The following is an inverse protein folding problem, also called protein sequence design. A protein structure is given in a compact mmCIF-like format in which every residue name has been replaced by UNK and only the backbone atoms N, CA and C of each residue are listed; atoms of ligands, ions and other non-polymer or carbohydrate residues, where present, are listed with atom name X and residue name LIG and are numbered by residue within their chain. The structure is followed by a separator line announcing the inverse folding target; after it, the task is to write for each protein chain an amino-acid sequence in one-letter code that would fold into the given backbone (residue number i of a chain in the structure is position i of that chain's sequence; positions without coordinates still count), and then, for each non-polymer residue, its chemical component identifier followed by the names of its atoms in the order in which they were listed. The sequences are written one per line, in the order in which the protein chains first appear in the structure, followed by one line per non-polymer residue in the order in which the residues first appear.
data_IF_871365916030
#
_entry.id   IF_871365916030
#
_cell.length_a   1.000
_cell.length_b   1.000
_cell.length_c   1.000
_cell.angle_alpha   90.00
_cell.angle_beta   90.00
_cell.angle_gamma   90.00
#
_symmetry.space_group_name_H-M   'P 1'
#
loop_
_entity.id
_entity.type
_entity.pdbx_description
1 polymer ?
#
# COMPACT_ATOMS: atom_id res chain seq x y z
N UNK A 1 -20.84 -17.38 -10.73
CA UNK A 1 -21.82 -17.04 -9.19
C UNK A 1 -23.22 -16.39 -9.96
N UNK A 2 -23.76 -15.82 -9.86
CA UNK A 2 -25.42 -15.44 -10.20
C UNK A 2 -25.76 -14.34 -9.30
N UNK A 3 -25.89 -13.05 -10.15
CA UNK A 3 -26.08 -11.49 -9.43
C UNK A 3 -27.26 -11.83 -8.27
N UNK A 4 -26.59 -11.49 -7.20
CA UNK A 4 -27.76 -11.46 -6.05
C UNK A 4 -28.53 -10.69 -6.09
N UNK A 5 -30.05 -12.18 -5.53
CA UNK A 5 -30.91 -11.57 -5.80
C UNK A 5 -31.46 -10.64 -5.25
N UNK A 6 -31.06 -9.99 -4.07
CA UNK A 6 -31.68 -8.45 -3.17
C UNK A 6 -31.16 -7.30 -4.40
N UNK A 7 -29.72 -7.84 -5.14
CA UNK A 7 -29.61 -6.73 -5.63
C UNK A 7 -30.31 -6.40 -7.10
N UNK A 8 -30.55 -7.56 -8.02
CA UNK A 8 -32.13 -7.63 -8.74
C UNK A 8 -33.10 -6.70 -8.37
N UNK A 9 -33.87 -7.39 -6.93
CA UNK A 9 -34.62 -6.71 -6.46
C UNK A 9 -34.45 -5.51 -6.68
N UNK A 10 -33.59 -4.82 -6.14
CA UNK A 10 -33.25 -3.18 -5.97
C UNK A 10 -33.37 -2.23 -7.56
N UNK A 11 -32.61 -3.26 -8.18
CA UNK A 11 -32.57 -2.44 -9.39
C UNK A 11 -33.80 -2.27 -10.09
N UNK A 12 -34.96 -3.21 -10.14
CA UNK A 12 -36.01 -3.00 -10.31
C UNK A 12 -37.14 -2.67 -9.90
N UNK A 13 -36.87 -1.59 -7.98
CA UNK A 13 -37.12 -1.61 -7.39
C UNK A 13 -37.49 0.14 -7.42
N UNK A 14 -38.77 0.65 -7.00
CA UNK A 14 -39.00 2.03 -6.94
C UNK A 14 -38.24 2.97 -5.91
N UNK A 15 -36.97 1.90 -5.37
CA UNK A 15 -35.85 3.21 -3.91
C UNK A 15 -35.60 4.16 -4.37
N UNK A 16 -34.97 5.03 -4.07
CA UNK A 16 -34.73 6.19 -4.36
C UNK A 16 -32.95 6.55 -3.95
N UNK A 17 -32.76 5.34 -3.09
CA UNK A 17 -31.47 6.04 -2.77
C UNK A 17 -31.04 4.55 -2.70
N UNK A 18 -28.87 4.72 -2.48
CA UNK A 18 -28.55 3.90 -2.47
C UNK A 18 -28.58 2.48 -2.13
N UNK A 19 -28.35 1.66 -2.76
CA UNK A 19 -27.93 0.33 -2.26
C UNK A 19 -26.66 0.04 -1.87
N UNK A 20 -26.73 -0.65 -0.50
CA UNK A 20 -25.34 -0.71 0.37
C UNK A 20 -24.92 -2.10 0.11
N UNK A 21 -23.86 -2.71 -1.02
CA UNK A 21 -23.45 -4.25 -0.75
C UNK A 21 -21.81 -4.31 -0.26
N UNK A 22 -22.25 -4.47 0.89
CA UNK A 22 -20.78 -5.34 1.71
C UNK A 22 -20.22 -6.43 1.07
N UNK A 23 -18.89 -6.48 0.73
CA UNK A 23 -18.53 -7.81 0.55
C UNK A 23 -16.96 -7.78 0.75
N UNK A 24 -16.51 -8.81 0.47
CA UNK A 24 -15.32 -9.54 1.27
C UNK A 24 -14.26 -9.51 -0.18
N UNK A 25 -13.06 -9.85 0.53
CA UNK A 25 -11.76 -10.00 -0.25
C UNK A 25 -12.16 -11.02 -1.62
N UNK A 26 -13.08 -12.04 -1.32
CA UNK A 26 -12.68 -13.51 -2.07
C UNK A 26 -13.83 -12.91 -3.06
N UNK A 27 -14.90 -12.45 -3.05
CA UNK A 27 -15.61 -12.09 -3.78
C UNK A 27 -16.20 -10.75 -4.71
N UNK A 28 -14.71 -9.45 -4.42
CA UNK A 28 -15.04 -8.40 -5.17
C UNK A 28 -14.90 -8.64 -6.20
N UNK A 29 -13.94 -9.14 -7.03
CA UNK A 29 -13.93 -9.29 -8.48
C UNK A 29 -14.88 -10.35 -9.23
N UNK A 30 -15.02 -11.62 -8.46
CA UNK A 30 -16.25 -11.53 -9.22
C UNK A 30 -17.43 -10.97 -9.25
N UNK A 31 -18.00 -10.65 -8.56
CA UNK A 31 -19.08 -9.59 -8.26
C UNK A 31 -18.73 -8.26 -9.11
N UNK A 32 -17.62 -7.49 -9.04
CA UNK A 32 -17.72 -6.49 -10.72
C UNK A 32 -17.44 -7.57 -11.70
N UNK A 33 -16.54 -8.38 -12.06
CA UNK A 33 -16.92 -8.90 -13.71
C UNK A 33 -18.83 -9.28 -13.75
N UNK A 34 -19.88 -10.13 -12.79
CA UNK A 34 -21.00 -10.06 -13.02
C UNK A 34 -21.83 -9.09 -13.20
N UNK A 35 -21.17 -8.22 -12.36
CA UNK A 35 -22.00 -6.28 -12.66
C UNK A 35 -21.81 -5.62 -14.29
N UNK A 36 -20.52 -6.14 -14.46
CA UNK A 36 -19.86 -5.65 -15.98
C UNK A 36 -20.27 -6.51 -17.23
N UNK A 37 -20.96 -7.93 -17.25
CA UNK A 37 -21.93 -8.59 -17.67
C UNK A 37 -23.13 -8.12 -17.61
N UNK A 38 -23.66 -7.58 -16.87
CA UNK A 38 -25.12 -6.92 -16.85
C UNK A 38 -25.06 -5.82 -17.43
N UNK A 39 -23.80 -4.88 -18.06
CA UNK A 39 -24.32 -3.73 -18.60
C UNK A 39 -24.18 -2.60 -17.53
N UNK A 40 -23.71 -2.81 -16.50
CA UNK A 40 -24.09 -1.82 -15.47
C UNK A 40 -22.96 -0.61 -15.62
N UNK A 41 -22.81 0.28 -15.41
CA UNK A 41 -21.79 1.52 -15.69
C UNK A 41 -20.82 1.71 -14.33
N UNK A 42 -19.38 2.01 -14.21
CA UNK A 42 -18.60 1.50 -13.13
C UNK A 42 -17.97 3.26 -12.84
N UNK A 43 -18.63 3.83 -11.42
CA UNK A 43 -18.02 4.72 -11.01
C UNK A 43 -16.89 4.47 -10.06
N UNK A 44 -15.36 4.76 -10.70
CA UNK A 44 -14.26 4.42 -9.81
C UNK A 44 -14.34 5.83 -9.08
N UNK A 45 -14.18 5.48 -7.46
CA UNK A 45 -13.92 6.80 -6.34
C UNK A 45 -12.44 7.14 -7.19
N UNK A 46 -11.25 6.77 -7.65
CA UNK A 46 -10.22 7.07 -8.49
C UNK A 46 -10.34 8.18 -8.82
N UNK A 47 -12.02 8.39 -10.50
CA UNK A 47 -11.80 9.11 -11.25
C UNK A 47 -12.17 10.60 -10.39
N UNK A 48 -12.17 10.86 -9.01
CA UNK A 48 -13.20 12.20 -8.63
C UNK A 48 -11.62 12.02 -7.58
N UNK A 49 -10.00 11.79 -7.52
CA UNK A 49 -8.78 12.58 -7.49
C UNK A 49 -9.02 13.26 -8.10
N UNK A 50 -8.34 14.56 -7.48
CA UNK A 50 -8.14 15.65 -8.51
C UNK A 50 -6.24 15.94 -8.90
N UNK A 51 -5.77 15.02 -8.33
CA UNK A 51 -4.59 14.72 -8.74
C UNK A 51 -3.92 13.48 -8.24
N UNK A 52 -2.63 12.84 -8.46
CA UNK A 52 -2.05 11.60 -8.38
C UNK A 52 -1.96 11.46 -6.77
N UNK A 53 -1.69 12.29 -6.21
CA UNK A 53 -1.81 11.88 -4.26
C UNK A 53 -2.55 13.06 -3.49
N UNK A 54 -3.71 12.89 -4.52
CA UNK A 54 -5.04 13.54 -2.99
C UNK A 54 -6.24 12.40 -2.99
N UNK A 55 -7.12 12.56 -2.03
CA UNK A 55 -8.29 12.05 -1.84
C UNK A 55 -9.24 12.26 -2.58
N UNK A 56 -9.86 11.47 -3.01
CA UNK A 56 -11.13 11.46 -4.19
C UNK A 56 -12.05 12.45 -3.20
N UNK A 57 -13.04 13.34 -4.05
CA UNK A 57 -13.85 14.09 -4.21
C UNK A 57 -15.36 13.48 -4.15
N UNK A 58 -15.87 12.66 -2.38
CA UNK A 58 -17.15 12.51 -2.18
C UNK A 58 -18.46 13.34 -2.85
N UNK A 59 -18.15 14.33 -2.88
CA UNK A 59 -19.33 15.43 -3.09
C UNK A 59 -19.31 15.70 -4.78
N UNK A 60 -18.28 15.86 -5.51
CA UNK A 60 -18.14 15.29 -6.82
C UNK A 60 -18.33 14.03 -7.70
N UNK A 61 -18.73 13.39 -6.76
CA UNK A 61 -19.42 11.79 -7.00
C UNK A 61 -20.32 12.08 -6.65
N UNK A 62 -21.37 12.50 -5.68
CA UNK A 62 -22.62 13.13 -5.43
C UNK A 62 -23.18 13.84 -6.57
N UNK A 63 -22.71 14.93 -7.02
CA UNK A 63 -23.22 15.99 -7.57
C UNK A 63 -23.28 15.17 -9.42
N UNK A 64 -21.92 14.07 -9.78
CA UNK A 64 -22.17 13.54 -10.72
C UNK A 64 -23.56 12.32 -11.05
N UNK A 65 -23.82 11.86 -9.98
CA UNK A 65 -24.74 11.32 -9.73
C UNK A 65 -26.04 11.73 -9.94
N UNK A 66 -25.93 12.61 -9.23
CA UNK A 66 -27.50 14.19 -9.78
C UNK A 66 -27.52 14.36 -11.04
N UNK A 67 -26.33 14.84 -11.40
CA UNK A 67 -26.46 15.26 -12.69
C UNK A 67 -26.89 14.30 -14.17
N UNK A 68 -26.09 12.72 -13.66
CA UNK A 68 -26.39 12.11 -14.39
C UNK A 68 -27.92 11.34 -14.35
N UNK A 69 -28.52 11.52 -13.81
CA UNK A 69 -30.21 11.25 -13.42
C UNK A 69 -31.33 12.43 -14.86
N UNK A 70 -30.54 13.05 -15.36
CA UNK A 70 -31.48 13.84 -16.01
C UNK A 70 -31.38 14.03 -17.55
N UNK A 71 -30.34 13.08 -18.44
CA UNK A 71 -30.45 12.13 -19.02
C UNK A 71 -31.61 10.91 -19.28
N UNK A 72 -32.47 11.24 -19.98
CA UNK A 72 -33.82 10.26 -19.71
C UNK A 72 -33.89 8.91 -20.10
N UNK A 73 -32.51 8.25 -19.66
CA UNK A 73 -32.47 7.02 -19.90
C UNK A 73 -32.07 6.02 -18.44
N UNK A 74 -32.66 5.17 -17.80
CA UNK A 74 -32.58 4.44 -16.65
C UNK A 74 -30.83 4.60 -16.43
N UNK A 75 -29.59 5.08 -15.90
CA UNK A 75 -28.86 4.81 -15.55
C UNK A 75 -28.32 3.49 -14.50
N UNK A 76 -27.84 2.62 -14.13
CA UNK A 76 -27.87 1.87 -13.07
C UNK A 76 -25.93 1.81 -12.57
N UNK A 77 -25.80 2.12 -11.83
CA UNK A 77 -24.35 2.50 -11.48
C UNK A 77 -23.70 1.89 -10.43
N UNK A 78 -22.33 1.52 -10.35
CA UNK A 78 -22.09 0.34 -9.62
C UNK A 78 -20.40 1.78 -8.86
N UNK A 79 -20.62 2.22 -7.63
CA UNK A 79 -19.28 2.75 -7.11
C UNK A 79 -18.51 1.24 -6.54
N UNK A 80 -17.17 1.61 -7.35
CA UNK A 80 -16.57 0.69 -6.61
C UNK A 80 -14.77 1.86 -5.82
N UNK A 81 -14.44 1.15 -4.88
CA UNK A 81 -12.98 1.91 -3.70
C UNK A 81 -13.80 3.18 -3.45
N UNK A 82 -15.28 3.16 -2.80
CA UNK A 82 -15.50 3.39 -2.10
C UNK A 82 -15.45 2.75 -0.21
N UNK A 83 -15.69 1.77 -0.45
CA UNK A 83 -15.56 0.60 1.09
C UNK A 83 -14.04 1.13 1.69
N UNK A 84 -13.07 0.94 0.44
CA UNK A 84 -11.90 0.87 1.07
C UNK A 84 -11.02 2.12 1.23
N UNK A 85 -11.13 3.07 0.51
CA UNK A 85 -11.41 4.52 0.99
C UNK A 85 -11.76 4.67 1.93
N UNK A 86 -12.87 4.92 2.38
CA UNK A 86 -13.31 4.95 4.19
C UNK A 86 -13.33 4.31 4.72
N UNK A 87 -12.54 3.08 4.95
CA UNK A 87 -11.92 2.38 5.58
C UNK A 87 -10.65 2.69 5.97
N UNK A 88 -9.83 3.50 4.81
CA UNK A 88 -8.27 3.87 5.16
C UNK A 88 -8.98 5.55 6.02
N UNK A 89 -10.32 5.88 5.44
CA UNK A 89 -10.35 7.60 6.40
C UNK A 89 -10.94 6.95 7.65
N UNK A 90 -10.47 6.19 8.40
CA UNK A 90 -11.24 5.52 9.59
C UNK A 90 -12.85 5.76 9.78
N UNK A 91 -12.92 5.23 11.01
CA UNK A 91 -13.78 4.77 11.77
C UNK A 91 -14.92 6.22 11.51
N UNK A 92 -14.86 6.97 12.33
CA UNK A 92 -15.56 8.31 12.37
C UNK A 92 -15.81 8.53 11.25
N UNK A 93 -15.02 8.86 10.23
CA UNK A 93 -15.16 9.52 8.62
C UNK A 93 -16.20 8.78 8.11
N UNK A 94 -15.52 7.21 8.02
CA UNK A 94 -16.60 6.21 7.01
C UNK A 94 -17.66 6.28 7.95
N UNK A 95 -18.49 5.95 8.66
CA UNK A 95 -19.60 6.18 9.34
C UNK A 95 -20.25 7.44 9.43
N UNK A 96 -20.07 8.61 9.21
CA UNK A 96 -20.34 9.67 9.07
C UNK A 96 -20.61 9.61 7.45
N UNK A 97 -19.56 9.44 6.72
CA UNK A 97 -20.21 9.15 5.41
C UNK A 97 -21.49 8.26 5.17
N UNK A 98 -21.14 6.96 5.36
CA UNK A 98 -21.95 6.09 5.55
C UNK A 98 -23.87 6.51 5.63
N UNK A 99 -24.02 7.48 6.89
CA UNK A 99 -24.65 7.62 7.25
C UNK A 99 -25.94 9.12 6.62
N UNK A 100 -24.72 9.99 5.86
CA UNK A 100 -25.09 11.09 4.64
C UNK A 100 -25.65 10.06 3.49
N UNK A 101 -24.74 9.06 2.83
CA UNK A 101 -25.01 8.35 1.78
C UNK A 101 -26.39 7.72 1.88
N UNK A 102 -26.43 7.27 2.83
CA UNK A 102 -27.74 6.52 3.43
C UNK A 102 -29.31 6.93 3.27
N UNK A 103 -28.91 8.36 3.47
CA UNK A 103 -29.98 9.69 2.92
C UNK A 103 -29.99 10.37 2.33
N UNK A 104 -29.17 9.81 1.18
CA UNK A 104 -28.87 10.40 0.26
C UNK A 104 -29.99 10.33 -1.24
N UNK A 105 -30.60 10.93 -1.79
CA UNK A 105 -31.40 10.93 -2.58
C UNK A 105 -31.08 10.81 -3.91
N UNK A 106 -31.23 9.53 -4.63
CA UNK A 106 -30.77 9.05 -6.11
C UNK A 106 -32.55 9.40 -7.01
N UNK A 107 -32.29 10.29 -7.78
CA UNK A 107 -33.20 10.24 -8.54
C UNK A 107 -34.23 9.44 -9.35
N UNK A 108 -33.94 8.60 -10.79
CA UNK A 108 -34.70 7.47 -11.52
C UNK A 108 -33.29 6.71 -11.76
N UNK A 109 -32.11 7.19 -11.36
CA UNK A 109 -30.91 6.10 -11.96
C UNK A 109 -30.71 5.41 -10.70
N UNK A 110 -30.26 4.08 -10.72
CA UNK A 110 -29.83 3.09 -9.36
C UNK A 110 -28.28 3.15 -9.44
N UNK A 111 -28.06 3.13 -7.95
CA UNK A 111 -26.29 3.11 -7.63
C UNK A 111 -26.40 2.48 -6.41
N UNK A 112 -25.26 1.26 -6.48
CA UNK A 112 -24.70 -0.16 -5.85
C UNK A 112 -23.57 0.61 -5.72
N UNK A 113 -23.13 1.20 -3.73
CA UNK A 113 -22.24 1.25 -3.20
C UNK A 113 -21.64 -0.14 -2.83
N UNK A 114 -20.21 -0.62 -3.90
CA UNK A 114 -19.74 -1.96 -3.69
C UNK A 114 -19.08 -1.51 -2.43
N UNK A 115 -18.64 -2.19 -0.86
CA UNK A 115 -18.51 -1.75 -0.26
C UNK A 115 -17.35 -2.68 0.35
N UNK A 116 -15.77 -3.15 0.39
CA UNK A 116 -15.15 -3.77 0.74
C UNK A 116 -14.59 -2.83 1.86
N UNK A 117 -13.79 -3.61 2.60
CA UNK A 117 -13.18 -3.50 4.00
C UNK A 117 -14.05 -2.94 5.39
N UNK A 118 -15.73 -2.64 5.03
CA UNK A 118 -16.38 -2.24 6.22
C UNK A 118 -17.29 -2.64 6.69
N UNK A 119 -17.17 -4.48 6.96
CA UNK A 119 -17.62 -5.05 7.94
C UNK A 119 -18.10 -4.64 9.57
N UNK A 120 -16.75 -4.18 9.98
CA UNK A 120 -16.80 -3.54 11.20
C UNK A 120 -18.18 -2.29 11.74
N UNK A 121 -18.09 -1.70 9.97
CA UNK A 121 -19.33 -0.75 10.31
C UNK A 121 -20.96 -1.32 9.83
N UNK A 122 -21.04 -2.17 9.53
CA UNK A 122 -22.75 -3.21 8.98
C UNK A 122 -23.24 -3.08 10.49
N UNK A 123 -22.87 -3.42 11.25
CA UNK A 123 -23.84 -3.43 12.90
C UNK A 123 -24.33 -2.08 13.39
N UNK A 124 -23.46 -1.13 12.84
CA UNK A 124 -23.30 0.37 13.11
C UNK A 124 -24.48 0.50 12.64
N UNK A 125 -24.62 0.29 11.00
CA UNK A 125 -25.61 0.87 10.09
C UNK A 125 -27.31 -0.19 10.43
N UNK A 126 -27.19 -1.24 10.48
CA UNK A 126 -28.26 -1.65 10.78
C UNK A 126 -28.83 -1.49 12.26
N UNK A 127 -28.11 -0.82 13.03
CA UNK A 127 -28.87 0.03 14.43
C UNK A 127 -29.95 1.03 13.99
N UNK A 128 -29.88 1.36 12.92
CA UNK A 128 -31.31 2.48 12.25
C UNK A 128 -32.07 1.42 11.49
N UNK A 129 -33.18 1.28 11.88
CA UNK A 129 -34.42 0.44 11.46
C UNK A 129 -34.86 1.19 9.85
N UNK A 130 -34.40 1.98 9.37
CA UNK A 130 -34.81 1.99 8.08
C UNK A 130 -33.64 1.70 7.16
N UNK A 131 -32.31 1.32 7.57
CA UNK A 131 -31.25 0.60 7.02
C UNK A 131 -31.79 -1.21 6.88
N UNK A 132 -32.80 -1.40 6.22
CA UNK A 132 -33.33 -2.58 6.09
C UNK A 132 -32.60 -3.63 5.13
N UNK A 133 -33.14 -4.72 4.80
CA UNK A 133 -32.77 -5.88 3.67
C UNK A 133 -33.12 -5.09 2.28
N UNK A 134 -34.07 -4.28 2.13
CA UNK A 134 -34.22 -3.62 0.90
C UNK A 134 -32.71 -2.67 0.73
N UNK A 135 -32.76 -2.19 1.70
CA UNK A 135 -31.33 -0.92 1.33
C UNK A 135 -29.75 -1.21 1.38
N UNK A 136 -29.69 -2.60 1.54
CA UNK A 136 -28.08 -3.30 1.78
C UNK A 136 -28.70 -5.19 1.85
N UNK A 137 -27.50 -5.54 1.31
CA UNK A 137 -26.98 -6.52 1.39
C UNK A 137 -25.42 -6.97 1.96
N UNK A 138 -25.29 -8.52 2.28
CA UNK A 138 -23.58 -8.26 2.89
C UNK A 138 -23.77 -10.06 2.27
N UNK A 139 -22.70 -9.78 1.43
CA UNK A 139 -21.82 -11.31 0.52
C UNK A 139 -21.29 -11.96 1.77
N UNK A 140 -21.56 -13.30 1.93
CA UNK A 140 -21.21 -14.27 3.11
C UNK A 140 -20.32 -13.70 4.48
N UNK A 141 -19.32 -12.82 4.78
CA UNK A 141 -18.81 -12.33 6.14
C UNK A 141 -18.43 -10.95 5.24
N UNK A 142 -18.41 -10.71 4.39
CA UNK A 142 -17.36 -9.45 4.06
C UNK A 142 -16.03 -9.14 4.89
N UNK A 143 -15.78 -10.20 5.22
CA UNK A 143 -14.24 -10.16 5.61
C UNK A 143 -13.30 -10.00 4.85
N UNK A 144 -12.30 -8.71 4.96
CA UNK A 144 -10.85 -8.18 4.42
C UNK A 144 -9.60 -8.37 5.29
N UNK A 145 -9.12 -8.91 4.56
CA UNK A 145 -7.30 -9.01 5.09
C UNK A 145 -6.04 -8.08 4.97
N UNK A 146 -6.56 -6.85 3.86
CA UNK A 146 -6.37 -5.53 3.30
C UNK A 146 -4.84 -4.85 4.67
N UNK A 147 -3.86 -5.08 4.42
CA UNK A 147 -3.02 -4.47 4.95
C UNK A 147 -2.08 -2.75 3.99
N UNK A 148 -1.50 -2.45 4.87
CA UNK A 148 -1.15 -1.16 3.69
C UNK A 148 0.41 -1.05 4.46
N UNK A 149 1.38 -0.81 3.54
CA UNK A 149 2.62 -0.36 3.44
C UNK A 149 3.10 1.20 3.38
N UNK A 150 2.96 2.41 4.13
CA UNK A 150 2.97 3.77 3.55
C UNK A 150 4.11 4.70 3.92
N UNK A 151 5.04 4.95 2.70
CA UNK A 151 5.77 5.44 2.64
C UNK A 151 6.02 7.14 2.18
N UNK A 152 6.42 8.24 2.55
CA UNK A 152 6.11 9.27 2.51
C UNK A 152 7.47 9.49 1.21
N UNK A 153 6.33 10.64 0.25
CA UNK A 153 6.67 10.05 -1.59
C UNK A 153 8.39 10.89 -1.27
N UNK A 154 9.04 11.10 -0.62
CA UNK A 154 10.32 11.67 -0.82
C UNK A 154 11.70 10.62 -0.31
N UNK A 155 10.67 9.26 0.34
CA UNK A 155 11.69 8.09 -0.07
C UNK A 155 11.15 7.54 -1.17
N UNK A 156 12.14 6.99 -2.01
CA UNK A 156 12.20 6.28 -3.49
C UNK A 156 12.01 4.69 -3.21
N UNK A 157 11.24 4.57 -2.51
CA UNK A 157 10.04 3.51 -2.53
C UNK A 157 9.88 2.28 -4.20
N UNK A 158 10.25 1.11 -4.35
CA UNK A 158 9.51 0.39 -5.62
C UNK A 158 8.20 0.34 -5.61
N UNK A 159 7.26 0.97 -5.11
CA UNK A 159 5.67 0.73 -5.07
C UNK A 159 4.49 1.70 -5.80
N UNK A 160 3.35 1.49 -5.10
CA UNK A 160 2.19 2.58 -6.10
C UNK A 160 2.61 4.02 -5.62
N UNK A 161 2.18 4.99 -6.30
CA UNK A 161 2.69 5.98 -6.30
C UNK A 161 1.81 7.09 -6.55
N UNK A 162 1.44 7.70 -5.51
CA UNK A 162 0.05 8.63 -4.78
C UNK A 162 -1.36 7.63 -4.10
N UNK A 163 -2.10 8.15 -4.02
CA UNK A 163 -3.44 7.65 -3.67
C UNK A 163 -4.41 7.80 -4.29
N UNK A 164 -4.10 8.06 -5.82
CA UNK A 164 -5.11 7.82 -6.87
C UNK A 164 -4.50 6.35 -7.63
N UNK A 165 -3.74 6.29 -7.33
CA UNK A 165 -2.67 4.79 -7.80
C UNK A 165 -3.21 3.69 -7.25
N UNK A 166 -3.31 4.01 -5.15
CA UNK A 166 -3.88 2.87 -4.62
C UNK A 166 -5.10 2.75 -4.54
N UNK A 167 -6.05 3.81 -5.17
CA UNK A 167 -7.79 3.65 -5.25
C UNK A 167 -7.93 2.73 -6.14
N UNK A 168 -7.41 3.06 -7.42
CA UNK A 168 -7.07 2.11 -8.73
C UNK A 168 -6.76 0.44 -8.41
N UNK A 169 -5.76 0.24 -7.87
CA UNK A 169 -5.15 -1.16 -7.12
C UNK A 169 -6.24 -1.55 -6.69
N UNK A 170 -6.76 -0.81 -5.65
CA UNK A 170 -7.74 -1.55 -4.92
C UNK A 170 -9.07 -1.91 -5.93
N UNK A 171 -9.81 -0.74 -6.86
CA UNK A 171 -10.62 -1.02 -7.42
C UNK A 171 -10.76 -2.37 -8.49
N UNK A 172 -9.37 -2.32 -8.97
CA UNK A 172 -9.29 -3.59 -9.55
C UNK A 172 -8.96 -4.75 -8.78
N UNK A 173 -8.93 -5.10 -7.54
CA UNK A 173 -9.24 -5.89 -6.87
C UNK A 173 -8.01 -6.47 -6.17
N UNK A 174 -6.71 -5.50 -5.96
CA UNK A 174 -5.78 -6.11 -5.65
C UNK A 174 -6.09 -6.40 -3.85
N UNK A 175 -5.37 -7.76 -2.92
CA UNK A 175 -5.23 -8.00 -2.39
C UNK A 175 -4.09 -8.15 -1.24
N UNK A 176 -4.72 -8.17 0.10
CA UNK A 176 -3.17 -8.64 1.22
C UNK A 176 -2.13 -7.36 1.35
N UNK A 177 -0.93 -7.17 1.39
CA UNK A 177 -0.12 -5.84 1.64
C UNK A 177 -0.01 -5.26 0.31
N UNK A 178 -0.29 -3.80 0.69
CA UNK A 178 -0.21 -3.25 -0.86
C UNK A 178 0.64 -1.86 -0.09
N UNK A 179 1.95 -1.99 -0.60
CA UNK A 179 2.50 -0.62 -0.74
C UNK A 179 2.19 0.63 -1.78
N UNK A 180 2.46 1.96 -0.74
CA UNK A 180 2.01 3.01 -1.36
C UNK A 180 3.14 4.64 -0.77
N UNK A 181 3.56 5.02 -2.20
CA UNK A 181 4.34 6.47 -1.46
C UNK A 181 3.05 7.21 -1.62
N UNK A 182 2.73 7.80 -0.33
CA UNK A 182 1.51 9.06 -0.29
C UNK A 182 1.94 9.79 0.69
N UNK A 183 1.85 11.19 0.57
CA UNK A 183 1.73 11.91 1.65
C UNK A 183 0.17 11.74 2.36
N UNK A 184 -0.71 11.36 2.30
CA UNK A 184 -1.73 11.47 2.39
C UNK A 184 -2.11 10.58 3.90
N UNK A 185 -2.14 11.25 5.53
CA UNK A 185 -2.15 10.91 6.34
C UNK A 185 -3.52 9.78 6.87
N UNK A 186 -3.07 8.10 7.47
CA UNK A 186 -3.52 7.08 7.29
C UNK A 186 -3.57 6.85 8.58
N UNK A 187 -3.43 7.59 9.93
CA UNK A 187 -3.23 6.99 11.16
C UNK A 187 -4.55 6.43 11.83
N UNK A 188 -5.79 6.96 11.40
CA UNK A 188 -7.37 6.78 11.66
C UNK A 188 -7.42 5.86 11.00
N UNK A 189 -6.87 4.70 10.10
CA UNK A 189 -7.45 3.70 9.32
C UNK A 189 -7.82 2.64 10.14
N UNK A 190 -8.73 1.88 9.69
CA UNK A 190 -9.51 0.46 10.32
C UNK A 190 -8.85 -0.79 10.01
N UNK A 191 -7.83 -0.74 9.01
CA UNK A 191 -7.01 -1.47 8.21
C UNK A 191 -5.27 -1.26 9.39
N UNK A 192 -4.36 -2.63 8.99
CA UNK A 192 -3.44 -2.28 9.57
C UNK A 192 -2.51 -1.34 8.55
N UNK A 193 -2.00 -0.81 9.15
CA UNK A 193 -0.83 0.18 8.35
C UNK A 193 0.45 0.21 8.93
N UNK A 194 1.09 -0.24 8.42
CA UNK A 194 2.73 -0.17 8.71
C UNK A 194 3.55 1.30 7.70
N UNK A 195 4.00 2.03 9.12
CA UNK A 195 4.78 3.34 7.78
C UNK A 195 6.47 2.91 7.97
N UNK A 196 6.81 3.04 6.92
CA UNK A 196 8.53 3.30 6.59
C UNK A 196 8.76 5.29 6.44
N UNK A 197 9.59 4.99 7.55
CA UNK A 197 10.09 6.65 7.86
C UNK A 197 11.17 6.98 7.17
N UNK A 198 11.78 5.68 7.02
CA UNK A 198 13.31 6.19 6.21
C UNK A 198 14.16 5.15 5.39
N UNK A 199 15.05 5.50 4.87
CA UNK A 199 15.52 4.72 3.26
C UNK A 199 15.83 2.89 4.38
N UNK A 200 16.58 3.25 5.02
CA UNK A 200 16.73 2.08 5.53
C UNK A 200 15.53 1.23 6.31
N UNK A 201 14.15 1.44 6.61
CA UNK A 201 13.11 0.70 6.57
C UNK A 201 12.80 -0.06 5.75
N UNK A 202 13.02 1.01 4.48
CA UNK A 202 12.35 0.86 3.11
C UNK A 202 13.61 -0.28 2.53
N UNK A 203 15.15 -0.66 2.34
CA UNK A 203 15.85 -1.60 2.21
C UNK A 203 14.97 -2.81 3.47
N UNK A 204 14.74 -2.44 4.65
CA UNK A 204 14.58 -3.99 5.28
C UNK A 204 12.91 -4.33 4.75
N UNK A 205 12.31 -3.79 4.22
CA UNK A 205 10.82 -3.90 3.74
C UNK A 205 11.26 -4.44 1.95
N UNK A 206 11.97 -4.51 1.38
CA UNK A 206 12.58 -5.11 0.08
C UNK A 206 13.52 -6.03 0.15
N UNK A 207 13.85 -6.21 1.32
CA UNK A 207 15.23 -7.29 0.95
C UNK A 207 15.07 -7.81 2.55
N UNK A 208 13.65 -8.73 2.69
CA UNK A 208 13.53 -9.76 3.44
C UNK A 208 15.04 -10.90 4.26
N UNK A 209 15.11 -10.57 5.36
CA UNK A 209 16.49 -11.15 5.95
C UNK A 209 17.51 -9.96 5.84
N UNK A 210 17.15 -8.85 5.71
CA UNK A 210 18.35 -7.52 6.08
C UNK A 210 18.77 -7.43 7.72
N UNK A 211 19.69 -8.19 8.13
CA UNK A 211 19.93 -7.98 9.11
C UNK A 211 20.96 -7.53 9.59
N UNK A 212 21.50 -6.01 8.70
CA UNK A 212 22.42 -4.91 9.47
C UNK A 212 21.59 -4.27 9.74
N UNK A 213 22.09 -3.74 11.25
CA UNK A 213 21.28 -2.69 11.79
C UNK A 213 21.86 -1.06 11.30
N UNK A 214 21.07 -0.52 11.89
CA UNK A 214 20.58 0.99 10.86
C UNK A 214 22.18 1.51 11.56
N UNK A 215 23.05 1.45 12.17
CA UNK A 215 24.41 2.43 12.38
C UNK A 215 25.46 1.95 11.43
N UNK A 216 25.57 0.75 10.87
CA UNK A 216 26.21 0.76 9.60
C UNK A 216 26.24 1.41 8.34
N UNK A 217 25.33 2.56 8.65
CA UNK A 217 25.58 3.22 7.46
C UNK A 217 24.94 4.50 7.98
N UNK A 218 24.97 6.40 7.68
CA UNK A 218 24.17 7.16 7.58
C UNK A 218 23.11 7.40 6.94
N UNK A 219 22.15 8.28 6.54
CA UNK A 219 21.00 8.59 5.93
C UNK A 219 21.44 8.65 4.60
N UNK A 220 22.00 9.39 4.13
CA UNK A 220 22.50 9.84 2.57
C UNK A 220 23.11 8.30 2.03
N UNK A 221 23.78 7.47 2.70
CA UNK A 221 24.05 5.73 2.32
C UNK A 221 22.80 5.36 2.28
N UNK A 222 21.86 5.08 3.21
CA UNK A 222 21.02 4.15 3.11
C UNK A 222 20.12 4.74 1.78
N UNK A 223 19.83 6.17 1.73
CA UNK A 223 18.95 6.50 0.51
C UNK A 223 19.28 6.76 -1.02
N UNK A 224 21.07 6.54 -0.64
CA UNK A 224 21.70 6.21 -2.17
C UNK A 224 21.46 4.51 -2.45
N UNK A 225 21.80 3.56 -1.17
CA UNK A 225 21.36 2.49 -1.55
C UNK A 225 19.70 1.80 -2.11
N UNK A 226 19.11 2.32 -1.08
CA UNK A 226 17.72 2.15 -1.48
C UNK A 226 17.01 2.78 -2.73
N UNK A 227 17.84 3.46 -3.65
CA UNK A 227 17.48 4.16 -4.96
C UNK A 227 18.18 3.51 -6.04
N UNK A 228 19.60 2.91 -5.77
CA UNK A 228 20.20 1.82 -6.55
C UNK A 228 19.70 0.52 -6.57
N UNK A 229 19.01 -0.05 -5.39
CA UNK A 229 18.14 -0.92 -5.18
C UNK A 229 16.94 -0.92 -6.10
N UNK A 230 16.13 0.02 -6.35
CA UNK A 230 15.15 0.28 -7.27
C UNK A 230 15.55 0.31 -8.68
N UNK A 231 16.55 0.49 -8.41
CA UNK A 231 17.19 0.03 -10.37
C UNK A 231 17.73 -1.10 -10.80
N UNK A 232 17.84 -1.96 -9.10
CA UNK A 232 18.13 -3.78 -9.73
C UNK A 232 17.26 -4.31 -9.11
N UNK A 233 16.07 -4.08 -9.43
CA UNK A 233 14.79 -5.14 -9.03
C UNK A 233 14.84 -4.95 -7.28
N UNK A 234 15.45 -4.82 -6.93
CA UNK A 234 15.58 -5.09 -5.43
C UNK A 234 16.55 -5.78 -4.91
N UNK A 235 17.39 -6.09 -5.86
CA UNK A 235 18.74 -7.67 -5.32
C UNK A 235 19.77 -6.90 -4.99
N UNK A 236 20.09 -7.26 -3.79
CA UNK A 236 21.02 -6.51 -3.19
C UNK A 236 22.93 -7.24 -3.85
N UNK A 237 22.58 -8.64 -4.85
CA UNK A 237 23.85 -9.30 -5.42
C UNK A 237 24.01 -8.57 -7.01
N UNK A 238 22.51 -8.65 -7.27
CA UNK A 238 22.98 -7.33 -8.89
C UNK A 238 23.80 -5.88 -8.52
N UNK A 239 23.43 -5.78 -6.96
CA UNK A 239 24.06 -3.96 -6.93
C UNK A 239 25.45 -4.44 -6.40
N UNK A 240 25.75 -5.18 -5.70
CA UNK A 240 27.02 -5.78 -5.76
C UNK A 240 28.01 -6.05 -6.76
N UNK A 241 27.09 -6.96 -8.16
CA UNK A 241 27.83 -7.03 -9.09
C UNK A 241 27.86 -5.55 -9.79
N UNK A 242 27.17 -4.99 -9.97
CA UNK A 242 27.17 -3.70 -10.84
C UNK A 242 28.39 -2.88 -10.27
N UNK A 243 28.82 -2.98 -8.96
CA UNK A 243 29.84 -2.01 -8.08
C UNK A 243 31.27 -3.02 -8.01
N UNK A 244 31.30 -4.05 -8.57
CA UNK A 244 32.36 -4.87 -8.69
C UNK A 244 33.06 -5.70 -7.69
N UNK A 245 31.55 -5.73 -6.54
CA UNK A 245 32.06 -6.09 -5.61
C UNK A 245 31.23 -7.70 -5.86
N UNK A 246 32.94 -8.93 -6.05
CA UNK A 246 32.45 -9.92 -6.31
C UNK A 246 33.24 -10.71 -5.25
N UNK A 247 33.73 -12.39 -5.42
CA UNK A 247 34.49 -13.28 -4.58
C UNK A 247 35.68 -13.05 -4.19
N UNK A 248 36.32 -12.02 -4.69
CA UNK A 248 37.88 -11.56 -4.69
C UNK A 248 37.76 -10.24 -3.94
N UNK A 249 37.55 -10.83 -2.52
CA UNK A 249 37.15 -10.20 -1.46
C UNK A 249 37.93 -9.27 -0.96
N UNK A 250 39.48 -9.69 -1.18
CA UNK A 250 40.58 -8.90 -0.68
C UNK A 250 41.37 -7.88 -1.36
N UNK A 251 41.04 -7.66 -2.76
CA UNK A 251 41.85 -7.22 -3.50
C UNK A 251 41.58 -5.75 -3.22
N UNK A 252 42.99 -4.67 -3.30
CA UNK A 252 42.42 -3.28 -3.14
C UNK A 252 42.15 -2.79 -1.07
N UNK A 253 42.17 -3.73 -0.93
CA UNK A 253 41.09 -3.90 1.06
C UNK A 253 41.07 -1.97 1.20
N UNK A 254 42.77 -1.93 1.47
CA UNK A 254 43.31 -0.85 1.95
C UNK A 254 42.51 0.52 1.46
N UNK A 255 42.05 0.33 0.14
CA UNK A 255 41.72 1.42 -0.56
C UNK A 255 40.35 1.48 -0.50
N UNK A 256 39.90 0.50 -0.58
CA UNK A 256 38.32 0.82 -0.46
C UNK A 256 37.43 0.61 0.86
N UNK A 257 38.76 0.80 1.87
CA UNK A 257 37.76 0.68 3.10
C UNK A 257 38.73 2.65 3.34
N UNK A 258 39.49 2.91 2.90
CA UNK A 258 39.94 4.39 3.10
C UNK A 258 38.94 5.45 2.86
N UNK A 259 38.04 5.09 1.68
CA UNK A 259 37.23 6.10 1.20
C UNK A 259 36.38 6.60 1.86
N UNK A 260 35.63 7.60 2.10
CA UNK A 260 34.53 8.28 2.30
C UNK A 260 33.12 8.20 1.57
N UNK A 261 33.43 7.62 0.26
CA UNK A 261 32.65 7.82 -0.60
C UNK A 261 31.38 6.38 -0.65
N UNK A 262 30.10 6.54 -1.28
CA UNK A 262 28.86 5.59 -1.00
C UNK A 262 30.02 3.96 -1.77
N UNK A 263 30.63 4.12 -2.59
CA UNK A 263 31.35 2.76 -2.84
C UNK A 263 32.49 1.89 -1.76
N UNK A 264 33.30 3.05 -0.89
CA UNK A 264 34.09 2.56 0.02
C UNK A 264 32.78 1.88 1.12
N UNK A 265 31.83 2.76 1.62
CA UNK A 265 30.78 2.02 2.36
C UNK A 265 30.07 1.00 1.67
N UNK A 266 29.64 0.75 0.36
CA UNK A 266 28.74 -0.46 0.11
C UNK A 266 29.73 -1.63 -0.11
N UNK A 267 30.92 -1.55 -0.05
CA UNK A 267 31.58 -2.28 -0.11
C UNK A 267 31.92 -3.36 1.73
N UNK A 268 32.01 -1.74 2.61
CA UNK A 268 31.66 -2.30 3.95
C UNK A 268 30.54 -3.32 4.38
N UNK A 269 29.51 -2.88 3.77
CA UNK A 269 28.08 -3.72 3.65
C UNK A 269 27.85 -4.97 3.15
N UNK A 270 28.81 -5.49 2.39
CA UNK A 270 29.08 -6.07 1.63
C UNK A 270 29.71 -7.09 2.02
N UNK A 271 30.84 -6.54 3.03
CA UNK A 271 31.32 -7.46 4.11
C UNK A 271 31.10 -7.93 4.78
N UNK A 272 30.16 -7.39 5.51
CA UNK A 272 29.08 -7.51 6.91
C UNK A 272 28.22 -8.50 6.60
N UNK A 273 27.70 -8.71 5.23
CA UNK A 273 26.34 -9.31 4.73
C UNK A 273 27.41 -11.02 4.42
N UNK A 274 28.40 -10.83 3.81
CA UNK A 274 29.26 -12.04 3.57
C UNK A 274 30.17 -12.25 4.72
N UNK A 275 29.91 -12.18 5.74
CA UNK A 275 30.95 -12.30 7.46
C UNK A 275 31.50 -13.80 7.16
N UNK A 276 30.12 -14.37 7.17
CA UNK A 276 30.29 -16.05 7.00
C UNK A 276 30.82 -16.65 6.13
N UNK A 277 31.12 -15.70 4.96
CA UNK A 277 32.43 -16.76 3.75
C UNK A 277 33.44 -16.12 3.92
N UNK A 278 34.16 -15.58 4.49
CA UNK A 278 34.98 -14.46 4.75
C UNK A 278 36.43 -15.96 5.27
N UNK A 279 37.48 -15.98 4.54
CA UNK A 279 38.31 -16.69 5.20
C UNK A 279 39.33 -16.19 5.93
N UNK A 280 39.61 -15.41 6.07
CA UNK A 280 40.42 -14.08 6.76
C UNK A 280 39.89 -14.20 7.96
N UNK A 281 40.11 -14.64 9.06
CA UNK A 281 39.39 -14.60 10.61
C UNK A 281 39.52 -13.20 10.83
N UNK A 282 40.74 -12.49 11.15
CA UNK A 282 40.76 -11.31 11.81
C UNK A 282 40.40 -10.23 10.97
N UNK A 283 40.36 -10.77 10.07
CA UNK A 283 39.19 -9.51 8.64
C UNK A 283 37.59 -9.59 9.27
N UNK A 284 36.93 -11.15 9.89
CA UNK A 284 35.64 -11.34 10.61
C UNK A 284 36.01 -10.68 12.18
N UNK A 285 36.98 -11.02 12.73
CA UNK A 285 36.96 -10.48 13.85
C UNK A 285 36.74 -8.58 14.22
N UNK A 286 37.38 -8.00 13.22
CA UNK A 286 37.59 -6.29 13.35
C UNK A 286 35.88 -6.48 12.37
N UNK A 287 35.53 -6.61 11.73
CA UNK A 287 33.95 -6.47 11.14
C UNK A 287 33.01 -6.61 12.29
N UNK A 288 33.13 -8.31 12.80
CA UNK A 288 32.38 -8.18 14.26
C UNK A 288 32.28 -6.92 15.25
N UNK A 289 33.37 -6.55 15.28
CA UNK A 289 33.45 -5.54 16.42
C UNK A 289 33.43 -4.25 16.15
N UNK A 290 33.40 -3.56 15.05
CA UNK A 290 32.88 -2.39 13.98
C UNK A 290 31.35 -3.07 13.90
N UNK A 291 31.13 -1.43 14.61
CA UNK A 291 29.14 -1.47 13.96
C UNK A 291 29.31 -0.35 12.40
N UNK A 292 30.16 0.98 12.96
CA UNK A 292 30.11 2.41 12.29
C UNK A 292 31.12 1.81 11.02
N UNK A 293 30.78 2.64 9.99
CA UNK A 293 31.56 2.41 8.81
C UNK A 293 32.53 3.37 9.23
N UNK A 294 32.53 4.18 9.71
CA UNK A 294 33.56 5.55 9.70
C UNK A 294 34.44 5.27 10.71
N UNK A 295 34.86 4.13 11.55
CA UNK A 295 35.46 3.43 12.23
C UNK A 295 36.29 2.19 12.07
N UNK A 296 35.43 1.43 10.68
CA UNK A 296 36.05 0.48 10.55
C UNK A 296 37.89 1.03 10.07
N UNK A 297 37.90 1.53 9.23
CA UNK A 297 39.25 1.51 8.84
C UNK A 297 40.21 1.66 10.40
N UNK A 298 40.24 2.67 11.18
CA UNK A 298 40.62 1.99 12.61
C UNK A 298 40.82 0.88 13.28
N UNK A 299 39.39 0.74 13.52
CA UNK A 299 39.49 -1.05 13.94
C UNK A 299 39.91 -1.81 13.37
N UNK A 300 40.12 -1.97 12.32
CA UNK A 300 41.22 -3.01 11.24
C UNK A 300 42.48 -2.77 11.45
N UNK A 301 43.00 -1.61 12.14
CA UNK A 301 44.46 -1.44 12.45
C UNK A 301 44.75 -1.82 14.20
N UNK A 302 43.89 -1.65 14.33
CA UNK A 302 44.12 -1.53 15.97
C UNK A 302 43.14 -2.93 16.71
N UNK A 303 42.87 -3.91 16.37
CA UNK A 303 42.08 -5.02 16.19
C UNK A 303 43.26 -6.25 16.93
N UNK A 304 44.44 -5.80 15.99
CA UNK A 304 45.82 -6.64 16.13
C UNK A 304 46.10 -6.31 17.61
N UNK A 305 45.67 -5.05 18.38
CA UNK A 305 46.36 -5.45 19.89
C UNK A 305 45.68 -6.24 20.66
N UNK A 306 44.01 -6.61 20.00
CA UNK A 306 43.14 -7.13 21.18
C UNK A 306 43.15 -8.59 20.65
N UNK A 307 44.26 -9.38 19.88
CA UNK A 307 44.29 -10.84 19.41
C UNK A 307 46.12 -11.09 20.12
#
# INVERSE_FOLDING_TARGET
MRMDAAVKDYLSSTLKTPYFLFIGDEEYLSTINEFQVHGLTFLPMSSFCSSGDRQPDIDGLCNYIETADSDANKKEFVVTGLGEFLALRGRDEATSTLLRLKDFIIGNAKVILLLRGLAPLIAVMESDPRFDNRRHSIVKRAESNLSFTIAPPSIDLSALNGFKALLIALENGRNGNIAVNTAVNLSEAMFTVYQISNAYEGIKFLNHGFALGRACGEDEQWAELLSVLNQNDGSLDAVFDRYGLSDVLESDFYLRIGGKDFRSWLYYIFLKLKADTLRNGYLRFALEKTERFRDFARNVRNAIIDI
#
